data_IF_402752851910
#
_entry.id   IF_402752851910
#
_cell.length_a   1.000
_cell.length_b   1.000
_cell.length_c   1.000
_cell.angle_alpha   90.00
_cell.angle_beta   90.00
_cell.angle_gamma   90.00
#
_symmetry.space_group_name_H-M   'P 1'
#
loop_
_entity.id
_entity.type
_entity.pdbx_description
1 polymer ?
#
# COMPACT_ATOMS: atom_id res chain seq x y z
N UNK A 1 -8.79 24.97 -2.26
CA UNK A 1 -9.45 23.20 -1.96
C UNK A 1 -9.36 21.95 -3.36
N UNK A 2 -8.06 21.57 -2.01
CA UNK A 2 -7.84 20.51 -3.59
C UNK A 2 -8.87 19.17 -3.49
N UNK A 3 -8.94 18.07 -4.18
CA UNK A 3 -9.67 17.12 -4.25
C UNK A 3 -9.60 16.01 -3.14
N UNK A 4 -10.53 15.02 -2.44
CA UNK A 4 -10.16 14.54 -0.95
C UNK A 4 -9.97 13.17 -1.49
N UNK A 5 -8.92 12.41 -1.45
CA UNK A 5 -8.57 11.07 -1.42
C UNK A 5 -8.42 10.47 -0.84
N UNK A 6 -8.82 8.76 -0.77
CA UNK A 6 -8.86 7.86 0.66
C UNK A 6 -7.52 7.31 0.34
N UNK A 7 -7.09 7.16 1.03
CA UNK A 7 -5.94 5.75 0.95
C UNK A 7 -6.71 4.72 0.58
N UNK A 8 -6.22 3.63 -0.21
CA UNK A 8 -6.97 2.28 -0.42
C UNK A 8 -6.28 0.86 -0.06
N UNK A 9 -4.89 1.11 0.21
CA UNK A 9 -4.01 0.19 0.69
C UNK A 9 -4.03 0.13 2.49
N UNK A 10 -3.51 -1.00 2.56
CA UNK A 10 -3.27 -1.01 4.42
C UNK A 10 -2.82 0.02 4.78
N UNK A 11 -1.15 -0.49 4.70
CA UNK A 11 -0.15 1.22 4.62
C UNK A 11 0.52 1.68 3.57
N UNK A 12 0.51 2.96 3.53
CA UNK A 12 1.44 3.79 2.31
C UNK A 12 2.25 4.48 3.05
N UNK A 13 3.48 4.68 2.10
CA UNK A 13 4.31 6.03 2.95
C UNK A 13 4.49 7.20 1.92
N UNK A 14 4.25 8.20 2.65
CA UNK A 14 4.81 9.61 1.84
C UNK A 14 5.92 10.13 1.78
N UNK A 15 6.21 10.62 0.86
CA UNK A 15 8.15 10.61 0.28
C UNK A 15 8.30 12.07 -0.11
N UNK A 16 9.38 12.44 0.62
CA UNK A 16 9.80 13.81 0.22
C UNK A 16 9.58 14.07 -1.16
N UNK A 17 9.76 13.28 -2.26
CA UNK A 17 10.23 13.43 -3.14
C UNK A 17 9.33 12.05 -4.15
N UNK A 18 8.63 12.63 -5.71
CA UNK A 18 8.26 11.47 -6.33
C UNK A 18 9.12 10.37 -6.86
N UNK A 19 9.72 9.39 -5.90
CA UNK A 19 10.39 8.48 -6.06
C UNK A 19 10.15 7.24 -5.15
N UNK A 20 9.98 5.98 -5.60
CA UNK A 20 10.20 5.17 -4.44
C UNK A 20 11.62 5.22 -3.02
N UNK A 21 12.56 5.89 -4.00
CA UNK A 21 13.77 6.39 -3.52
C UNK A 21 13.69 7.45 -2.61
N UNK A 22 12.49 8.30 -2.36
CA UNK A 22 12.71 9.59 -1.60
C UNK A 22 12.24 9.44 -0.39
N UNK A 23 13.02 9.83 0.67
CA UNK A 23 13.30 9.91 1.92
C UNK A 23 11.40 9.62 2.48
N UNK A 24 10.97 8.93 3.70
CA UNK A 24 9.51 8.70 4.46
C UNK A 24 9.70 9.69 5.08
N UNK A 25 8.74 10.24 5.21
CA UNK A 25 8.50 11.65 5.93
C UNK A 25 6.84 11.26 6.80
N UNK A 26 6.41 10.09 6.36
CA UNK A 26 4.90 9.81 7.08
C UNK A 26 4.39 8.17 6.47
N UNK A 27 3.74 7.91 7.54
CA UNK A 27 3.08 7.08 6.89
C UNK A 27 1.66 6.91 6.92
N UNK A 28 0.55 6.79 5.85
CA UNK A 28 -0.95 6.78 6.33
C UNK A 28 -1.36 4.93 5.88
N UNK A 29 -2.41 4.94 6.28
CA UNK A 29 -3.57 3.53 6.53
C UNK A 29 -4.51 4.32 5.77
N UNK A 30 -4.73 2.40 5.76
CA UNK A 30 -6.22 2.37 4.87
C UNK A 30 -7.53 3.11 5.67
N UNK A 31 -8.24 4.28 4.68
CA UNK A 31 -9.10 5.26 4.89
C UNK A 31 -9.04 6.53 4.78
N UNK A 32 -7.45 6.68 5.35
CA UNK A 32 -7.05 8.09 5.59
C UNK A 32 -7.11 9.12 4.49
N UNK A 33 -7.75 10.33 4.88
CA UNK A 33 -8.27 11.00 3.76
C UNK A 33 -6.75 12.16 3.74
N UNK A 34 -6.82 12.16 2.41
CA UNK A 34 -5.33 13.35 2.23
C UNK A 34 -6.27 14.31 0.87
N UNK A 35 -5.75 15.46 0.84
CA UNK A 35 -5.56 16.55 -0.21
C UNK A 35 -5.09 16.70 -1.05
N UNK A 36 -5.14 16.59 -2.71
CA UNK A 36 -4.39 16.49 -3.60
C UNK A 36 -4.11 18.05 -3.68
N UNK A 37 -2.63 18.00 -3.73
CA UNK A 37 -1.92 19.76 -4.47
C UNK A 37 -1.82 19.46 -5.70
N UNK A 38 -1.18 18.60 -6.07
CA UNK A 38 -0.19 18.40 -7.88
C UNK A 38 -0.24 16.87 -7.88
N UNK A 39 -0.07 16.68 -9.43
CA UNK A 39 0.14 15.25 -9.90
C UNK A 39 1.17 15.67 -10.72
N UNK A 40 2.52 14.73 -10.34
CA UNK A 40 3.79 14.49 -11.09
C UNK A 40 3.65 12.78 -11.78
N UNK A 41 3.74 12.41 -12.90
CA UNK A 41 3.66 11.40 -13.24
C UNK A 41 2.82 10.34 -12.89
N UNK A 42 3.42 9.55 -12.21
CA UNK A 42 2.39 8.60 -11.35
C UNK A 42 2.89 8.99 -9.80
N UNK A 43 2.70 9.86 -9.61
CA UNK A 43 3.05 10.00 -7.70
C UNK A 43 2.17 12.03 -7.78
N UNK A 44 1.37 11.86 -6.89
CA UNK A 44 0.54 12.78 -6.05
C UNK A 44 1.05 13.07 -5.06
N UNK A 45 1.38 15.00 -5.41
CA UNK A 45 2.14 15.88 -4.13
C UNK A 45 0.42 15.75 -3.13
N UNK A 46 0.30 15.24 -1.82
CA UNK A 46 -0.85 15.77 -0.90
C UNK A 46 -0.30 16.26 0.39
N UNK A 47 -1.61 16.88 0.82
CA UNK A 47 -1.71 17.62 2.07
C UNK A 47 -1.82 16.85 3.11
N UNK A 48 -1.21 16.75 4.45
CA UNK A 48 -1.90 15.84 5.49
C UNK A 48 -0.97 15.98 6.99
N UNK A 49 -1.91 15.81 7.89
CA UNK A 49 -1.95 16.55 8.78
C UNK A 49 -2.05 18.23 9.49
N UNK A 50 -2.88 18.42 7.97
CA UNK A 50 -3.57 20.21 8.39
C UNK A 50 -2.00 21.30 7.31
N UNK A 51 -0.92 21.15 7.75
CA UNK A 51 -0.09 21.52 6.85
C UNK A 51 0.91 20.85 5.67
N UNK A 52 1.10 19.77 6.41
CA UNK A 52 2.51 18.88 5.57
C UNK A 52 2.15 18.29 4.40
N UNK A 53 2.83 18.56 3.41
CA UNK A 53 2.87 17.95 2.24
C UNK A 53 4.05 17.25 1.69
N UNK A 54 3.36 16.16 1.03
CA UNK A 54 4.79 15.08 0.35
C UNK A 54 3.94 14.26 -0.86
N UNK A 55 4.90 13.57 -1.14
CA UNK A 55 4.52 12.47 -1.99
C UNK A 55 3.92 11.40 -1.85
N UNK A 56 2.76 10.61 -2.47
CA UNK A 56 2.37 9.45 -2.41
C UNK A 56 1.99 9.00 -3.76
N UNK A 57 2.14 7.71 -3.98
CA UNK A 57 2.07 6.79 -5.47
C UNK A 57 0.58 6.88 -5.88
N UNK A 58 0.23 7.26 -6.99
CA UNK A 58 -1.38 6.97 -7.27
C UNK A 58 -2.15 5.85 -6.78
N UNK A 59 -1.33 4.59 -7.22
CA UNK A 59 -1.81 3.08 -6.51
C UNK A 59 -2.63 3.16 -5.58
N UNK A 60 -1.86 4.22 -4.37
CA UNK A 60 -2.41 3.72 -3.14
C UNK A 60 -3.47 5.04 -2.77
N UNK A 61 -4.29 5.52 -3.79
CA UNK A 61 -5.04 6.06 -3.66
C UNK A 61 -6.51 6.29 -4.64
N UNK A 62 -7.56 6.71 -3.98
CA UNK A 62 -8.77 6.10 -4.80
C UNK A 62 -9.57 7.60 -4.22
N UNK A 63 -10.13 7.74 -5.44
CA UNK A 63 -11.03 8.88 -5.45
C UNK A 63 -12.39 8.86 -4.85
N UNK A 64 -12.76 7.53 -4.26
CA UNK A 64 -13.46 6.89 -3.83
C UNK A 64 -13.74 7.34 -2.01
N UNK A 65 -14.63 8.08 -1.29
CA UNK A 65 -14.46 8.05 0.02
C UNK A 65 -14.54 7.25 0.50
N UNK A 66 -13.55 6.23 1.04
CA UNK A 66 -14.19 5.17 2.03
C UNK A 66 -14.61 5.04 3.27
N UNK A 67 -16.15 4.95 3.41
CA UNK A 67 -16.89 5.36 4.32
C UNK A 67 -16.59 4.02 5.42
N UNK A 68 -16.78 3.46 6.56
CA UNK A 68 -16.55 2.58 7.36
C UNK A 68 -17.92 2.45 7.83
N UNK A 69 -19.11 2.44 6.95
CA UNK A 69 -20.30 2.11 7.35
C UNK A 69 -20.50 0.70 6.78
N UNK A 70 -20.27 -0.36 7.94
CA UNK A 70 -21.48 -1.64 7.40
C UNK A 70 -22.65 -1.46 7.56
N UNK A 71 -23.29 -1.29 6.18
CA UNK A 71 -24.80 -0.95 5.87
C UNK A 71 -24.59 -2.53 4.84
N UNK A 72 -25.57 -3.32 5.36
CA UNK A 72 -26.00 -4.48 4.83
C UNK A 72 -26.23 -4.67 3.66
N UNK A 73 -26.82 -3.68 3.03
CA UNK A 73 -26.75 -3.45 1.23
C UNK A 73 -25.46 -3.17 0.37
N UNK A 74 -24.35 -2.35 0.94
CA UNK A 74 -23.25 -2.03 0.55
C UNK A 74 -21.78 -3.55 0.29
N UNK A 75 -21.88 -4.38 1.54
CA UNK A 75 -21.34 -5.64 1.53
C UNK A 75 -21.72 -6.88 0.56
N UNK A 76 -22.76 -6.52 -0.08
CA UNK A 76 -23.42 -7.17 -1.51
C UNK A 76 -23.02 -6.81 -2.53
N UNK A 77 -22.31 -5.46 -2.56
CA UNK A 77 -21.54 -5.04 -3.87
C UNK A 77 -20.27 -4.64 -3.97
N UNK A 78 -19.18 -4.48 -2.69
CA UNK A 78 -17.96 -4.68 -2.29
C UNK A 78 -17.57 -5.96 -2.65
N UNK A 79 -17.17 -6.47 -3.51
CA UNK A 79 -16.28 -7.71 -3.70
C UNK A 79 -15.97 -8.57 -2.50
N UNK A 80 -16.95 -9.63 -2.48
CA UNK A 80 -17.08 -10.03 -1.29
C UNK A 80 -15.74 -10.57 -0.95
N UNK A 81 -15.39 -10.71 0.18
CA UNK A 81 -13.75 -11.81 0.30
C UNK A 81 -13.98 -12.90 -0.30
N UNK A 82 -14.76 -13.66 -0.69
CA UNK A 82 -14.87 -14.91 -1.67
C UNK A 82 -14.57 -14.44 -2.79
N UNK A 83 -15.11 -13.53 -3.47
CA UNK A 83 -14.76 -12.63 -5.13
C UNK A 83 -13.91 -12.01 -4.88
N UNK A 84 -12.61 -11.70 -3.60
CA UNK A 84 -11.57 -11.46 -3.93
C UNK A 84 -10.26 -12.06 -4.11
N UNK A 85 -10.52 -13.21 -3.47
CA UNK A 85 -10.40 -14.19 -3.37
C UNK A 85 -10.14 -15.02 -4.34
N UNK A 86 -10.85 -15.41 -5.51
CA UNK A 86 -11.18 -15.85 -6.63
C UNK A 86 -10.34 -15.26 -7.59
N UNK A 87 -10.58 -13.61 -7.52
CA UNK A 87 -9.55 -12.55 -8.23
C UNK A 87 -7.90 -13.12 -7.80
N UNK A 88 -7.43 -13.64 -6.74
CA UNK A 88 -6.36 -13.60 -6.15
C UNK A 88 -6.16 -15.15 -6.23
N UNK A 89 -6.49 -16.15 -6.72
CA UNK A 89 -6.57 -17.45 -6.89
C UNK A 89 -7.47 -18.67 -5.61
N UNK A 90 -7.71 -17.92 -4.98
CA UNK A 90 -8.06 -18.63 -3.33
C UNK A 90 -6.84 -17.85 -2.32
N UNK A 91 -6.12 -17.18 -2.32
CA UNK A 91 -5.21 -16.80 -1.46
C UNK A 91 -5.78 -15.52 -0.46
N UNK A 92 -6.31 -16.16 0.30
CA UNK A 92 -6.61 -15.30 1.59
C UNK A 92 -6.23 -15.71 2.98
N UNK A 93 -5.80 -14.69 4.18
CA UNK A 93 -5.31 -15.03 5.49
C UNK A 93 -6.26 -16.26 6.00
N UNK A 94 -7.81 -16.04 5.58
CA UNK A 94 -8.67 -17.00 5.76
C UNK A 94 -8.64 -18.58 5.49
N UNK A 95 -8.67 -18.91 4.47
CA UNK A 95 -8.03 -19.86 3.57
C UNK A 95 -6.55 -20.20 3.63
N UNK A 96 -5.41 -19.75 4.10
CA UNK A 96 -4.34 -19.87 4.75
C UNK A 96 -4.34 -21.07 6.17
N UNK A 97 -5.02 -20.06 6.96
CA UNK A 97 -5.35 -20.60 8.42
C UNK A 97 -6.17 -21.80 8.25
N UNK A 98 -7.21 -22.21 7.64
CA UNK A 98 -7.54 -23.49 6.87
C UNK A 98 -6.93 -24.46 6.43
N UNK A 99 -6.00 -23.89 5.60
CA UNK A 99 -5.11 -25.05 5.00
C UNK A 99 -4.05 -25.54 6.37
N UNK A 100 -3.89 -24.87 6.86
CA UNK A 100 -2.73 -24.69 8.30
C UNK A 100 -3.49 -26.10 8.98
N UNK A 101 -4.45 -25.78 9.88
CA UNK A 101 -5.61 -26.75 10.14
C UNK A 101 -5.65 -28.05 9.82
N UNK A 102 -5.85 -28.21 8.54
CA UNK A 102 -6.19 -29.43 7.92
C UNK A 102 -4.80 -29.92 7.37
N UNK A 103 -3.78 -29.09 7.27
CA UNK A 103 -2.28 -30.09 6.74
C UNK A 103 -1.13 -29.28 7.60
N UNK A 104 -1.37 -29.98 8.88
CA UNK A 104 -0.18 -30.08 10.04
C UNK A 104 0.64 -30.41 9.86
N UNK A 105 1.01 -31.38 8.81
CA UNK A 105 2.61 -31.62 8.75
C UNK A 105 3.20 -30.96 7.01
N UNK A 106 2.26 -29.90 6.74
CA UNK A 106 3.15 -28.79 6.02
C UNK A 106 3.95 -27.58 6.54
N UNK A 107 5.04 -27.94 6.63
CA UNK A 107 6.31 -26.51 6.81
C UNK A 107 6.08 -25.07 6.17
N UNK A 108 5.27 -24.39 6.84
CA UNK A 108 4.99 -22.82 6.17
C UNK A 108 5.92 -21.64 7.06
N UNK A 109 7.39 -22.61 7.51
CA UNK A 109 8.39 -21.17 8.22
C UNK A 109 9.38 -20.59 6.77
N UNK A 110 8.88 -20.99 5.90
CA UNK A 110 9.34 -19.99 4.83
C UNK A 110 8.50 -18.92 3.89
N UNK A 111 7.39 -19.43 4.44
CA UNK A 111 5.98 -18.53 4.05
C UNK A 111 6.00 -17.50 5.16
N UNK A 112 6.15 -17.72 6.39
CA UNK A 112 6.12 -16.50 7.29
C UNK A 112 7.63 -15.97 7.30
N UNK A 113 8.61 -16.65 6.93
CA UNK A 113 9.55 -15.71 7.09
C UNK A 113 9.78 -15.01 6.12
N UNK A 114 9.06 -15.00 4.59
CA UNK A 114 9.20 -14.29 3.22
C UNK A 114 8.52 -12.69 3.65
N UNK A 115 7.06 -13.49 4.22
CA UNK A 115 6.04 -12.40 4.76
C UNK A 115 6.68 -11.18 6.15
N UNK A 116 7.36 -11.73 6.74
CA UNK A 116 8.04 -10.84 7.81
C UNK A 116 9.46 -9.87 7.17
N UNK A 117 9.93 -10.40 5.63
CA UNK A 117 11.00 -9.64 4.90
C UNK A 117 10.76 -8.00 4.72
N UNK A 118 11.63 -7.53 5.11
CA UNK A 118 11.34 -5.80 4.50
C UNK A 118 12.78 -5.06 4.44
N UNK A 119 13.22 -4.59 3.34
CA UNK A 119 14.60 -3.59 3.42
C UNK A 119 13.98 -2.43 3.89
N UNK A 120 15.13 -2.16 4.76
CA UNK A 120 15.16 -0.72 4.76
C UNK A 120 15.37 0.15 4.00
N UNK A 121 15.06 1.72 3.99
CA UNK A 121 15.49 2.24 3.01
C UNK A 121 16.54 2.74 2.82
N UNK A 122 17.42 2.47 4.08
CA UNK A 122 19.00 2.40 4.01
C UNK A 122 19.82 1.03 3.24
N UNK A 123 19.02 -0.15 3.57
CA UNK A 123 19.74 -1.05 2.89
C UNK A 123 19.13 -1.48 1.20
N UNK A 124 18.32 -0.13 0.52
CA UNK A 124 18.65 -0.24 -0.52
C UNK A 124 18.91 0.44 -0.98
N UNK A 125 19.20 1.71 -0.55
CA UNK A 125 20.56 2.71 -0.73
C UNK A 125 21.77 2.11 -0.80
N UNK A 126 22.33 0.99 -0.13
CA UNK A 126 23.63 0.52 0.35
C UNK A 126 23.64 -0.35 -1.21
N UNK A 127 22.60 -0.90 -1.63
CA UNK A 127 22.38 -2.16 -2.92
C UNK A 127 22.55 -1.27 -3.46
N UNK A 128 21.83 -0.40 -3.95
CA UNK A 128 21.90 0.67 -5.16
C UNK A 128 23.50 1.49 -5.50
N UNK A 129 24.07 1.68 -4.44
CA UNK A 129 25.63 2.29 -4.66
C UNK A 129 26.15 0.88 -4.70
N UNK A 130 26.20 0.23 -4.09
CA UNK A 130 27.21 -1.16 -4.22
C UNK A 130 27.19 -1.77 -5.41
N UNK A 131 25.80 -1.56 -6.39
CA UNK A 131 25.43 -2.35 -7.91
C UNK A 131 26.09 -1.37 -9.07
N UNK A 132 25.93 0.07 -8.62
CA UNK A 132 25.98 1.16 -9.80
C UNK A 132 24.73 1.38 -10.02
N UNK A 133 23.76 0.82 -9.62
CA UNK A 133 22.48 0.96 -9.88
C UNK A 133 21.57 2.17 -10.13
N UNK A 134 21.51 2.99 -11.33
CA UNK A 134 20.55 3.99 -11.78
C UNK A 134 19.60 3.86 -12.29
N UNK A 135 18.34 3.68 -11.11
CA UNK A 135 16.95 3.45 -10.98
C UNK A 135 16.33 4.75 -12.01
N UNK A 136 15.77 4.04 -12.88
CA UNK A 136 15.07 5.02 -14.11
C UNK A 136 13.26 5.37 -13.87
N UNK A 137 12.73 5.49 -12.06
CA UNK A 137 12.02 5.29 -11.55
C UNK A 137 11.80 6.27 -10.44
N UNK A 138 10.66 7.47 -10.79
CA UNK A 138 10.75 8.19 -9.97
C UNK A 138 11.41 9.86 -10.29
N UNK A 139 10.50 10.50 -10.67
CA UNK A 139 10.20 12.33 -11.15
C UNK A 139 11.73 12.62 -10.57
N UNK A 140 12.42 13.12 -11.47
CA UNK A 140 14.14 14.27 -10.74
C UNK A 140 13.60 15.69 -10.27
#
# INVERSE_FOLDING_TARGET
MGEQLSVQVRDCQIRTKPSFLGAVIATVHYGDRLSSVQTKDSWLEVSFGGSKQGWIHVSALTDKEITLHPSAQQVNQSASSDELALAGKGFNKQVEEQFRRQNSQINFTWVDKIETYRDSQEEIEKFLKAGELKPAGGAA
#
